data_IF_258339150119
#
_entry.id   IF_258339150119
#
_cell.length_a   1.000
_cell.length_b   1.000
_cell.length_c   1.000
_cell.angle_alpha   90.00
_cell.angle_beta   90.00
_cell.angle_gamma   90.00
#
_symmetry.space_group_name_H-M   'P 1'
#
loop_
_entity.id
_entity.type
_entity.pdbx_description
1 polymer ?
#
# COMPACT_ATOMS: atom_id res chain seq x y z
N UNK A 1 -6.13 -7.10 -20.25
CA UNK A 1 -6.58 -7.34 -21.80
C UNK A 1 -6.38 -5.91 -22.51
N UNK A 2 -5.78 -5.84 -23.50
CA UNK A 2 -5.69 -4.73 -24.71
C UNK A 2 -5.75 -5.43 -25.63
N UNK A 3 -6.68 -4.40 -26.63
CA UNK A 3 -6.80 -5.08 -28.17
C UNK A 3 -7.07 -3.93 -29.04
N UNK A 4 -5.74 -3.83 -30.14
CA UNK A 4 -5.42 -3.06 -31.25
C UNK A 4 -6.38 -2.72 -32.32
N UNK A 5 -7.23 -1.99 -32.70
CA UNK A 5 -7.71 -2.16 -34.35
C UNK A 5 -7.03 -1.54 -35.08
N UNK A 6 -6.52 -1.92 -35.96
CA UNK A 6 -5.79 -1.26 -36.95
C UNK A 6 -6.48 -1.33 -38.22
N UNK A 7 -6.49 -0.04 -38.96
CA UNK A 7 -7.09 -0.11 -40.19
C UNK A 7 -6.00 0.59 -41.25
N UNK A 8 -5.62 0.32 -42.74
CA UNK A 8 -4.75 1.00 -43.24
C UNK A 8 -2.79 1.47 -42.41
N UNK A 9 -2.98 0.44 -42.11
CA UNK A 9 -1.48 0.27 -41.00
C UNK A 9 -1.57 1.58 -39.99
N UNK A 10 -2.90 2.32 -39.94
CA UNK A 10 -2.78 3.21 -38.89
C UNK A 10 -3.72 2.24 -37.34
N UNK A 11 -3.55 2.84 -36.14
CA UNK A 11 -4.65 2.50 -35.11
C UNK A 11 -5.51 3.26 -35.05
N UNK A 12 -6.64 2.69 -35.32
CA UNK A 12 -8.09 3.12 -35.48
C UNK A 12 -8.57 2.89 -33.67
N UNK A 13 -8.61 1.72 -33.47
CA UNK A 13 -9.36 1.90 -31.90
C UNK A 13 -8.34 1.20 -30.99
N UNK A 14 -8.33 1.47 -29.66
CA UNK A 14 -7.58 0.87 -28.24
C UNK A 14 -8.60 0.41 -27.59
N UNK A 15 -9.37 -0.79 -27.42
CA UNK A 15 -10.18 -1.72 -26.39
C UNK A 15 -9.60 -2.14 -25.19
N UNK A 16 -9.89 -1.59 -23.75
CA UNK A 16 -9.27 -2.30 -22.86
C UNK A 16 -10.36 -2.74 -21.97
N UNK A 17 -10.03 -4.20 -21.54
CA UNK A 17 -11.15 -5.28 -21.13
C UNK A 17 -10.07 -5.64 -19.29
N UNK A 18 -11.12 -4.78 -18.33
CA UNK A 18 -10.77 -5.67 -16.99
C UNK A 18 -10.50 -7.13 -17.03
N UNK A 19 -9.44 -7.66 -16.52
CA UNK A 19 -10.25 -9.14 -16.36
C UNK A 19 -9.55 -9.34 -14.78
N UNK A 20 -11.16 -10.60 -13.96
CA UNK A 20 -11.02 -10.54 -12.52
C UNK A 20 -10.85 -11.33 -12.74
N UNK A 21 -10.58 -12.38 -10.76
CA UNK A 21 -10.97 -13.87 -11.03
C UNK A 21 -10.06 -14.87 -11.51
N UNK A 22 -8.73 -14.27 -12.06
CA UNK A 22 -7.62 -15.27 -12.71
C UNK A 22 -6.54 -15.72 -12.06
N UNK A 23 -6.89 -16.14 -10.40
CA UNK A 23 -5.95 -16.58 -10.12
C UNK A 23 -5.40 -18.49 -10.50
N UNK A 24 -4.04 -18.41 -10.08
CA UNK A 24 -3.67 -19.59 -10.84
C UNK A 24 -3.70 -20.16 -12.53
N UNK A 25 -4.46 -19.35 -12.96
CA UNK A 25 -4.65 -19.32 -14.26
C UNK A 25 -3.26 -18.80 -15.61
N UNK A 26 -2.63 -19.44 -16.23
CA UNK A 26 -1.76 -19.23 -17.00
C UNK A 26 -1.94 -17.87 -18.04
N UNK A 27 -1.14 -17.19 -18.56
CA UNK A 27 -1.65 -16.01 -19.40
C UNK A 27 -2.05 -16.43 -20.72
N UNK A 28 -1.62 -17.80 -21.56
CA UNK A 28 -2.15 -18.32 -22.70
C UNK A 28 -3.78 -18.82 -22.42
N UNK A 29 -3.82 -19.49 -21.37
CA UNK A 29 -5.01 -19.83 -20.77
C UNK A 29 -6.02 -18.29 -20.60
N UNK A 30 -5.82 -17.22 -20.37
CA UNK A 30 -6.50 -15.95 -19.99
C UNK A 30 -7.08 -15.40 -21.30
N UNK A 31 -5.82 -15.31 -22.13
CA UNK A 31 -5.67 -14.91 -23.60
C UNK A 31 -6.48 -15.89 -24.54
N UNK A 32 -6.36 -17.16 -24.41
CA UNK A 32 -7.20 -17.96 -25.16
C UNK A 32 -8.62 -17.87 -24.85
N UNK A 33 -9.17 -17.87 -23.64
CA UNK A 33 -10.25 -17.76 -23.05
C UNK A 33 -10.89 -16.03 -23.80
N UNK A 34 -10.24 -14.82 -23.38
CA UNK A 34 -10.65 -13.67 -24.13
C UNK A 34 -10.89 -13.69 -25.58
N UNK A 35 -9.84 -14.81 -26.36
CA UNK A 35 -10.14 -14.59 -27.97
C UNK A 35 -11.28 -15.02 -28.54
N UNK A 36 -11.20 -16.30 -27.26
CA UNK A 36 -12.96 -17.26 -27.84
C UNK A 36 -14.27 -16.14 -27.35
N UNK A 37 -13.98 -15.53 -26.28
CA UNK A 37 -15.53 -14.58 -25.52
C UNK A 37 -15.93 -13.70 -26.67
N UNK A 38 -14.64 -13.32 -27.32
CA UNK A 38 -14.63 -11.86 -28.03
C UNK A 38 -14.66 -11.75 -29.45
N UNK A 39 -14.23 -13.38 -30.30
CA UNK A 39 -14.17 -13.05 -31.55
C UNK A 39 -15.98 -14.12 -31.62
N UNK A 40 -16.07 -15.34 -30.88
CA UNK A 40 -17.54 -15.58 -30.98
C UNK A 40 -18.33 -15.14 -31.15
N UNK A 41 -18.48 -13.31 -30.26
CA UNK A 41 -19.79 -12.75 -30.44
C UNK A 41 -19.41 -11.44 -31.03
N UNK A 42 -18.14 -11.36 -31.71
CA UNK A 42 -18.09 -10.20 -32.63
C UNK A 42 -19.16 -10.23 -33.99
N UNK A 43 -19.50 -9.06 -34.36
CA UNK A 43 -20.49 -9.03 -35.28
C UNK A 43 -19.29 -8.82 -36.54
N UNK A 44 -18.24 -8.71 -36.67
CA UNK A 44 -17.04 -8.46 -37.45
C UNK A 44 -15.89 -9.25 -37.21
N UNK A 45 -15.23 -9.94 -37.98
CA UNK A 45 -13.83 -10.85 -37.74
C UNK A 45 -13.08 -9.45 -38.51
N UNK A 46 -12.17 -9.89 -38.39
CA UNK A 46 -10.71 -9.02 -39.47
C UNK A 46 -10.13 -10.12 -40.18
N UNK A 47 -9.91 -9.61 -41.11
CA UNK A 47 -8.88 -10.50 -42.14
C UNK A 47 -8.06 -10.96 -41.75
N UNK A 48 -7.30 -10.75 -41.33
CA UNK A 48 -6.02 -11.30 -40.13
C UNK A 48 -5.96 -10.51 -38.93
N UNK A 49 -5.56 -11.41 -37.72
CA UNK A 49 -5.54 -11.25 -36.56
C UNK A 49 -4.04 -11.68 -36.37
N UNK A 50 -3.20 -11.00 -35.33
CA UNK A 50 -2.39 -10.86 -34.52
C UNK A 50 -2.41 -10.95 -32.96
N UNK A 51 -1.27 -12.17 -32.74
CA UNK A 51 -1.21 -12.73 -31.84
C UNK A 51 -0.44 -13.18 -31.62
N UNK A 52 0.58 -13.10 -29.68
CA UNK A 52 1.45 -13.80 -29.13
C UNK A 52 1.88 -14.86 -29.70
N UNK A 53 2.63 -15.85 -29.90
CA UNK A 53 3.37 -16.89 -30.24
C UNK A 53 2.74 -18.20 -29.27
N UNK A 54 2.48 -18.43 -28.46
CA UNK A 54 2.31 -18.84 -27.03
C UNK A 54 1.08 -19.06 -26.89
N UNK A 55 0.32 -18.74 -27.85
CA UNK A 55 -1.38 -18.73 -27.45
C UNK A 55 -2.40 -18.99 -28.99
N UNK A 56 -0.72 -20.19 -29.59
CA UNK A 56 -1.64 -20.65 -30.81
C UNK A 56 -2.43 -21.25 -30.80
N UNK A 57 -2.34 -22.47 -29.73
CA UNK A 57 -2.79 -23.69 -29.52
C UNK A 57 -4.48 -23.36 -29.43
N UNK A 58 -4.06 -22.37 -28.46
CA UNK A 58 -5.57 -21.88 -27.89
C UNK A 58 -6.74 -21.41 -28.86
N UNK A 59 -6.38 -20.62 -29.54
CA UNK A 59 -6.70 -19.64 -31.04
C UNK A 59 -7.13 -21.08 -31.57
N UNK A 60 -6.41 -21.85 -32.22
CA UNK A 60 -6.55 -22.63 -33.67
C UNK A 60 -8.20 -23.01 -33.35
N UNK A 61 -8.59 -23.40 -32.42
CA UNK A 61 -10.05 -24.20 -32.20
C UNK A 61 -10.99 -23.01 -32.32
N UNK A 62 -10.57 -21.97 -31.95
CA UNK A 62 -11.78 -21.12 -32.01
C UNK A 62 -11.97 -20.52 -33.57
N UNK A 63 -10.61 -20.74 -34.42
CA UNK A 63 -10.80 -20.12 -35.71
C UNK A 63 -11.66 -21.40 -36.71
N UNK A 64 -11.42 -22.04 -36.25
CA UNK A 64 -12.35 -23.54 -37.02
C UNK A 64 -13.78 -23.32 -36.69
N UNK A 65 -14.23 -22.90 -35.12
CA UNK A 65 -15.60 -23.19 -34.99
C UNK A 65 -16.00 -21.76 -35.72
N UNK A 66 -15.53 -20.54 -35.83
CA UNK A 66 -15.57 -19.40 -36.31
C UNK A 66 -16.04 -19.64 -38.11
N UNK A 67 -14.79 -20.36 -38.65
CA UNK A 67 -15.04 -20.62 -39.88
C UNK A 67 -16.49 -21.43 -40.03
N UNK A 68 -16.82 -22.72 -38.88
CA UNK A 68 -18.51 -23.33 -39.89
C UNK A 68 -19.32 -22.39 -39.83
N UNK A 69 -19.25 -21.25 -38.36
CA UNK A 69 -20.63 -20.15 -38.30
C UNK A 69 -20.69 -19.31 -39.11
N UNK A 70 -19.43 -18.79 -39.44
CA UNK A 70 -19.55 -17.67 -40.46
C UNK A 70 -19.14 -17.99 -42.25
N UNK A 71 -18.53 -19.08 -42.39
CA UNK A 71 -17.93 -19.35 -43.73
C UNK A 71 -16.16 -18.62 -43.71
N UNK A 72 -16.09 -17.95 -42.71
CA UNK A 72 -15.27 -16.88 -43.04
C UNK A 72 -13.77 -17.69 -41.80
N UNK A 73 -12.59 -17.94 -42.31
CA UNK A 73 -11.62 -18.83 -42.05
C UNK A 73 -10.52 -17.39 -42.03
N UNK A 74 -10.13 -16.24 -41.00
CA UNK A 74 -9.37 -14.88 -40.42
C UNK A 74 -7.78 -15.80 -40.70
N UNK A 75 -7.03 -14.96 -40.97
CA UNK A 75 -5.47 -14.95 -40.85
C UNK A 75 -4.80 -14.98 -39.53
N UNK A 76 -4.50 -16.40 -38.98
CA UNK A 76 -3.52 -15.58 -37.75
C UNK A 76 -2.07 -15.72 -37.98
N UNK A 77 -1.22 -14.30 -37.53
CA UNK A 77 -0.13 -14.24 -37.74
C UNK A 77 0.46 -14.63 -36.33
N UNK A 78 1.58 -14.44 -35.88
CA UNK A 78 2.60 -14.36 -34.66
C UNK A 78 3.62 -14.06 -35.57
N UNK A 79 3.60 -12.32 -35.88
CA UNK A 79 4.95 -11.74 -35.80
C UNK A 79 6.36 -11.86 -35.28
N UNK A 80 7.14 -12.34 -35.71
CA UNK A 80 8.61 -12.70 -35.02
C UNK A 80 9.24 -11.34 -34.72
N UNK A 81 9.14 -10.28 -35.84
CA UNK A 81 9.83 -8.96 -36.00
C UNK A 81 8.86 -8.13 -36.65
N UNK A 82 9.63 -6.55 -37.04
CA UNK A 82 9.12 -5.65 -37.49
C UNK A 82 8.18 -4.88 -36.80
N UNK A 83 7.41 -4.34 -37.72
CA UNK A 83 6.36 -3.31 -37.01
C UNK A 83 4.88 -4.01 -36.63
N UNK A 84 4.86 -4.77 -37.15
CA UNK A 84 3.94 -6.05 -36.50
C UNK A 84 3.86 -6.61 -35.12
N UNK A 85 5.45 -6.63 -35.17
CA UNK A 85 5.98 -7.05 -33.92
C UNK A 85 5.81 -6.16 -32.83
N UNK A 86 6.01 -4.82 -32.91
CA UNK A 86 6.43 -3.48 -32.44
C UNK A 86 4.59 -3.01 -31.96
N UNK A 87 3.52 -3.56 -32.74
CA UNK A 87 2.45 -3.32 -32.36
C UNK A 87 2.18 -4.07 -31.01
N UNK A 88 2.32 -5.68 -30.82
CA UNK A 88 1.93 -6.43 -30.13
C UNK A 88 2.84 -5.87 -29.11
N UNK A 89 3.90 -5.74 -28.61
CA UNK A 89 4.60 -5.19 -27.95
C UNK A 89 4.04 -3.84 -26.94
N UNK A 90 3.52 -2.43 -28.16
CA UNK A 90 2.53 -1.40 -27.59
C UNK A 90 1.72 -2.30 -26.55
N UNK A 91 0.63 -3.03 -27.33
CA UNK A 91 -0.07 -3.49 -26.85
C UNK A 91 -0.24 -4.04 -25.15
N UNK A 92 0.92 -5.01 -25.34
CA UNK A 92 1.44 -5.85 -23.99
C UNK A 92 2.10 -4.69 -23.24
N UNK A 93 2.62 -3.60 -23.70
CA UNK A 93 3.06 -2.43 -22.01
C UNK A 93 2.09 -1.76 -22.19
N UNK A 94 0.85 -1.27 -23.16
CA UNK A 94 -0.49 -0.59 -22.39
C UNK A 94 -1.49 -1.60 -21.81
N UNK A 95 -0.95 -2.99 -21.41
CA UNK A 95 -1.96 -4.11 -20.49
C UNK A 95 -1.07 -3.66 -19.15
N UNK A 96 0.15 -3.57 -18.84
CA UNK A 96 1.08 -3.36 -18.08
C UNK A 96 0.90 -2.12 -17.52
N UNK A 97 0.66 -0.81 -17.96
CA UNK A 97 0.32 0.42 -17.53
C UNK A 97 -0.80 0.77 -17.04
N UNK A 98 -1.96 0.24 -17.74
CA UNK A 98 -3.29 0.10 -17.36
C UNK A 98 -3.97 -0.84 -16.08
N UNK A 99 -2.47 -2.04 -15.69
CA UNK A 99 -2.83 -2.61 -14.34
C UNK A 99 -1.84 -1.95 -13.53
N UNK A 100 -0.95 -1.19 -13.75
CA UNK A 100 -0.19 -0.58 -12.53
C UNK A 100 -0.92 0.59 -12.52
N UNK A 101 -1.96 1.44 -13.19
CA UNK A 101 -2.81 2.60 -12.76
C UNK A 101 -3.80 2.00 -12.08
N UNK A 102 -4.39 0.62 -12.53
CA UNK A 102 -5.38 0.51 -11.74
C UNK A 102 -5.01 -0.02 -10.20
N UNK A 103 -4.00 -0.97 -9.49
CA UNK A 103 -3.27 -0.91 -8.35
C UNK A 103 -3.31 0.40 -8.11
N UNK A 104 -2.49 1.33 -8.75
CA UNK A 104 -2.52 2.72 -7.74
C UNK A 104 -3.46 3.39 -7.19
N UNK A 105 -4.55 3.24 -8.19
CA UNK A 105 -5.81 3.87 -8.17
C UNK A 105 -6.49 3.29 -6.62
N UNK A 106 -6.84 1.80 -6.60
CA UNK A 106 -7.07 1.25 -5.45
C UNK A 106 -6.28 1.52 -4.44
N UNK A 107 -4.94 1.59 -4.11
CA UNK A 107 -4.34 2.19 -3.36
C UNK A 107 -4.82 3.16 -2.72
N UNK A 108 -4.91 4.55 -3.36
CA UNK A 108 -5.11 5.79 -3.14
C UNK A 108 -6.35 5.89 -2.69
N UNK A 109 -7.64 5.16 -3.24
CA UNK A 109 -8.83 4.73 -2.58
C UNK A 109 -9.06 4.57 -1.54
N UNK A 110 -8.64 3.37 -0.95
CA UNK A 110 -7.86 2.75 0.26
C UNK A 110 -7.36 3.58 1.25
N UNK A 111 -6.86 4.25 1.23
CA UNK A 111 -5.77 4.85 2.14
C UNK A 111 -6.63 6.39 2.44
N UNK A 112 -7.53 7.01 1.55
CA UNK A 112 -8.08 7.81 1.84
C UNK A 112 -9.27 7.46 2.74
N UNK A 113 -9.37 6.21 2.34
CA UNK A 113 -10.82 5.32 3.57
C UNK A 113 -10.13 5.24 5.04
N UNK A 114 -9.12 4.77 4.94
CA UNK A 114 -8.68 4.23 6.30
C UNK A 114 -8.09 5.61 6.98
N UNK A 115 -7.87 7.16 6.76
CA UNK A 115 -7.73 7.92 7.27
C UNK A 115 -8.61 8.15 7.88
N UNK A 116 -10.08 8.88 6.61
CA UNK A 116 -11.48 9.14 6.82
C UNK A 116 -11.45 8.01 8.57
N UNK A 117 -11.78 6.84 8.14
CA UNK A 117 -12.02 5.82 9.55
C UNK A 117 -11.10 6.40 10.45
N UNK A 118 -10.29 6.46 10.50
CA UNK A 118 -8.87 6.63 11.67
C UNK A 118 -9.62 7.98 12.61
N UNK A 119 -9.57 9.31 11.61
CA UNK A 119 -10.52 10.32 11.78
C UNK A 119 -12.17 10.61 12.83
N UNK A 120 -13.07 9.33 12.41
CA UNK A 120 -14.44 9.30 12.89
C UNK A 120 -13.49 8.36 14.13
N UNK A 121 -12.72 7.41 14.13
CA UNK A 121 -12.48 6.21 15.19
C UNK A 121 -11.97 6.96 16.55
N UNK A 122 -11.02 8.46 15.88
CA UNK A 122 -10.40 8.68 17.00
C UNK A 122 -11.18 10.16 18.03
N UNK A 123 -12.42 10.36 16.75
CA UNK A 123 -13.55 11.87 16.82
C UNK A 123 -12.31 13.25 16.43
N UNK A 124 -11.32 13.21 15.69
CA UNK A 124 -10.22 13.76 14.77
C UNK A 124 -10.92 15.46 14.40
N UNK A 125 -10.52 16.49 14.72
CA UNK A 125 -11.58 17.73 14.17
C UNK A 125 -10.97 17.63 12.51
N UNK A 126 -9.74 16.87 12.07
CA UNK A 126 -9.27 17.06 11.07
C UNK A 126 -8.57 15.70 10.43
N UNK A 127 -8.97 15.54 8.92
CA UNK A 127 -8.13 13.72 7.85
C UNK A 127 -7.18 14.10 9.05
N UNK A 128 -6.25 13.16 9.62
CA UNK A 128 -4.57 13.04 9.79
C UNK A 128 -3.83 12.36 8.93
N UNK A 129 -3.47 13.63 8.05
CA UNK A 129 -3.06 13.86 6.74
C UNK A 129 -1.05 13.04 7.20
N UNK A 130 -0.45 13.54 8.38
CA UNK A 130 0.15 12.87 8.87
C UNK A 130 0.92 12.50 10.32
N UNK A 131 0.80 11.08 10.58
CA UNK A 131 0.81 9.98 11.82
C UNK A 131 2.22 10.04 11.82
N UNK A 132 2.59 10.00 13.12
CA UNK A 132 3.75 9.50 13.56
C UNK A 132 3.23 8.21 14.83
N UNK A 133 4.67 7.43 14.72
CA UNK A 133 3.98 5.92 15.88
C UNK A 133 5.78 5.99 16.93
N UNK A 134 5.53 5.75 17.92
CA UNK A 134 6.80 5.78 18.87
C UNK A 134 7.01 4.07 19.08
N UNK A 135 7.77 3.23 19.33
CA UNK A 135 8.03 1.90 19.22
C UNK A 135 8.86 2.41 20.62
N UNK A 136 9.58 1.57 21.98
CA UNK A 136 10.70 1.41 22.64
C UNK A 136 11.19 -0.06 22.39
N UNK A 137 11.98 -0.30 21.54
CA UNK A 137 12.79 -1.68 21.92
C UNK A 137 13.93 -1.72 22.84
N UNK A 138 14.16 -2.82 23.32
CA UNK A 138 14.95 -3.22 24.33
C UNK A 138 15.74 -4.08 23.89
N UNK A 139 17.19 -4.36 23.56
CA UNK A 139 17.84 -5.58 22.93
C UNK A 139 18.73 -5.64 24.19
N UNK A 140 19.06 -6.95 24.80
CA UNK A 140 19.66 -7.32 26.13
C UNK A 140 21.17 -7.57 25.80
N UNK A 141 21.55 -6.45 26.66
CA UNK A 141 23.23 -5.94 26.84
C UNK A 141 23.38 -4.94 26.61
N UNK A 142 22.32 -4.22 25.52
CA UNK A 142 23.15 -2.80 24.94
C UNK A 142 21.62 -1.75 25.20
N UNK A 143 21.89 -0.40 25.37
CA UNK A 143 21.40 0.59 25.50
C UNK A 143 19.84 0.73 24.66
N UNK A 144 18.68 1.35 25.37
CA UNK A 144 17.60 1.28 24.94
C UNK A 144 17.18 1.99 23.32
N UNK A 145 16.47 1.95 22.62
CA UNK A 145 16.57 2.63 21.64
C UNK A 145 14.77 2.79 21.22
N UNK A 146 14.42 3.92 21.21
CA UNK A 146 13.10 4.17 20.52
C UNK A 146 13.43 4.68 18.92
N UNK A 147 12.07 4.38 18.46
CA UNK A 147 12.12 4.19 16.87
C UNK A 147 10.73 5.13 16.39
N UNK A 148 11.06 6.08 15.68
CA UNK A 148 9.58 6.96 15.47
C UNK A 148 9.75 7.00 13.82
N UNK A 149 8.43 6.30 13.35
CA UNK A 149 8.32 6.09 12.05
C UNK A 149 6.90 7.38 11.97
N UNK A 150 7.16 7.77 10.42
CA UNK A 150 6.21 8.94 9.98
C UNK A 150 5.18 8.15 8.68
N UNK A 151 4.14 8.34 8.53
CA UNK A 151 3.59 8.40 7.72
C UNK A 151 2.67 9.46 6.82
N UNK A 152 2.90 9.50 5.81
CA UNK A 152 2.13 10.61 4.77
C UNK A 152 1.61 10.18 4.19
N UNK A 153 -0.27 10.99 3.78
CA UNK A 153 -1.01 10.34 3.43
C UNK A 153 -1.68 8.42 3.75
N UNK A 154 -1.37 8.29 4.89
CA UNK A 154 -1.25 7.04 4.33
C UNK A 154 -0.18 6.09 4.21
N UNK A 155 0.85 6.84 3.52
CA UNK A 155 2.45 5.96 2.97
C UNK A 155 3.42 6.14 4.39
N UNK A 156 3.97 5.26 4.20
CA UNK A 156 5.50 5.19 4.88
C UNK A 156 6.02 6.48 4.34
N UNK A 157 6.64 7.59 4.99
CA UNK A 157 7.85 8.55 4.74
C UNK A 157 9.11 8.39 5.21
N UNK A 158 10.10 7.99 4.96
CA UNK A 158 11.00 7.10 5.04
C UNK A 158 12.46 8.13 5.81
N UNK A 159 12.16 9.52 4.93
CA UNK A 159 12.80 10.52 5.39
C UNK A 159 12.27 11.54 6.58
N UNK A 160 11.35 11.12 7.29
CA UNK A 160 11.11 11.32 8.45
C UNK A 160 11.09 10.59 9.51
N UNK A 161 11.75 9.52 9.05
CA UNK A 161 11.92 8.55 10.63
C UNK A 161 13.14 8.87 10.97
N UNK A 162 12.93 8.75 12.62
CA UNK A 162 13.96 9.35 13.17
C UNK A 162 14.12 7.39 14.75
N UNK A 163 15.72 7.75 15.12
CA UNK A 163 16.25 6.85 16.15
C UNK A 163 16.71 7.54 17.21
N UNK A 164 16.39 7.18 18.67
CA UNK A 164 16.72 7.97 19.63
C UNK A 164 17.28 6.70 20.39
N UNK A 165 18.38 7.21 20.63
CA UNK A 165 19.53 6.59 22.01
C UNK A 165 19.12 7.03 23.02
N UNK A 166 18.55 6.16 23.86
CA UNK A 166 18.11 6.71 25.18
C UNK A 166 19.11 6.17 26.21
N UNK A 167 19.55 7.43 27.42
CA UNK A 167 20.44 7.27 28.28
C UNK A 167 20.31 7.67 29.52
N UNK A 168 20.38 6.85 30.63
CA UNK A 168 19.83 7.60 32.15
C UNK A 168 19.43 6.39 32.47
N UNK A 169 18.47 5.57 31.98
CA UNK A 169 17.30 4.55 32.91
C UNK A 169 18.16 2.89 32.93
N UNK A 170 18.40 2.98 34.99
CA UNK A 170 18.35 1.75 35.14
C UNK A 170 17.76 0.86 35.14
N UNK A 171 17.42 -0.28 33.97
CA UNK A 171 16.49 -1.35 33.76
C UNK A 171 15.04 -0.43 32.68
N UNK A 172 14.09 -1.21 32.75
CA UNK A 172 12.94 -0.90 31.96
C UNK A 172 11.89 -0.34 32.51
N UNK A 173 12.01 0.92 32.17
CA UNK A 173 10.95 1.81 32.16
C UNK A 173 10.57 2.74 30.85
N UNK A 174 9.91 1.92 29.93
CA UNK A 174 9.11 2.71 29.11
C UNK A 174 8.07 3.65 29.47
N UNK A 175 7.63 3.92 29.90
CA UNK A 175 6.97 5.06 30.23
C UNK A 175 7.87 6.34 30.11
N UNK A 176 9.10 6.27 31.11
CA UNK A 176 9.99 7.33 31.38
C UNK A 176 10.69 7.74 29.47
N UNK A 177 10.72 6.33 29.03
CA UNK A 177 11.57 6.14 28.12
C UNK A 177 11.03 7.02 26.90
N UNK A 178 9.42 6.93 26.94
CA UNK A 178 8.61 7.38 25.74
C UNK A 178 8.34 8.99 26.63
N UNK A 179 8.33 9.43 27.74
CA UNK A 179 8.45 10.63 27.76
C UNK A 179 9.41 11.40 27.30
N UNK A 180 10.90 10.93 27.53
CA UNK A 180 11.96 11.77 27.02
C UNK A 180 11.80 11.60 25.79
N UNK A 181 11.49 10.54 24.78
CA UNK A 181 11.32 10.83 23.03
C UNK A 181 10.12 11.58 22.81
N UNK A 182 9.15 11.55 22.76
CA UNK A 182 8.15 12.43 23.02
C UNK A 182 8.59 14.10 23.52
N UNK A 183 8.86 14.46 23.96
CA UNK A 183 9.47 15.70 24.84
C UNK A 183 10.50 15.92 23.59
N UNK A 184 11.72 15.01 23.16
CA UNK A 184 12.57 15.72 22.23
C UNK A 184 12.22 15.76 20.95
N UNK A 185 11.45 14.79 20.95
CA UNK A 185 10.71 15.47 18.99
C UNK A 185 9.66 16.47 18.87
N UNK A 186 9.16 17.19 20.14
CA UNK A 186 8.24 18.11 20.48
C UNK A 186 8.63 19.00 20.41
N UNK A 187 10.05 19.41 21.40
CA UNK A 187 10.95 20.55 21.14
C UNK A 187 12.03 20.77 20.10
N UNK A 188 12.24 19.59 19.44
CA UNK A 188 12.82 19.77 17.72
C UNK A 188 11.57 20.39 17.21
N UNK A 189 10.63 20.12 16.65
CA UNK A 189 9.70 20.24 16.17
C UNK A 189 9.63 22.31 16.35
N UNK A 190 8.98 22.99 17.36
CA UNK A 190 8.95 23.78 17.88
C UNK A 190 10.53 24.61 17.67
N UNK A 191 11.68 24.04 17.60
CA UNK A 191 13.15 24.79 17.60
C UNK A 191 13.28 24.95 16.22
N UNK A 192 12.70 24.12 15.42
CA UNK A 192 13.39 24.13 13.81
C UNK A 192 11.92 24.60 13.22
N UNK A 193 10.72 25.30 13.68
CA UNK A 193 9.32 25.32 13.20
C UNK A 193 8.89 24.89 12.49
N UNK A 194 9.36 23.55 12.75
CA UNK A 194 8.37 22.10 12.12
C UNK A 194 7.24 21.77 11.63
N UNK A 195 6.32 21.37 11.03
CA UNK A 195 5.10 20.95 10.79
C UNK A 195 4.98 20.02 12.27
N UNK A 196 3.63 20.11 12.91
CA UNK A 196 3.61 19.09 13.94
C UNK A 196 2.48 17.70 13.28
N UNK A 197 2.55 16.48 13.55
CA UNK A 197 1.85 15.80 13.36
C UNK A 197 -0.02 15.76 13.60
N UNK A 198 -0.39 15.28 12.22
CA UNK A 198 -1.78 15.45 13.13
C UNK A 198 -2.63 14.25 14.05
N UNK A 199 -1.70 13.07 14.22
CA UNK A 199 -1.85 12.34 14.98
C UNK A 199 -0.39 11.34 15.30
N UNK A 200 -0.67 11.49 17.11
CA UNK A 200 0.82 10.77 17.54
C UNK A 200 0.49 9.15 18.20
N UNK A 201 0.98 7.91 17.50
CA UNK A 201 0.78 6.57 17.96
C UNK A 201 1.80 6.15 18.83
N UNK A 202 1.66 5.71 20.40
CA UNK A 202 2.69 5.34 20.85
C UNK A 202 2.12 3.59 20.98
N UNK A 203 3.35 2.94 20.40
CA UNK A 203 3.12 1.59 20.51
C UNK A 203 3.77 1.12 22.31
N UNK A 204 2.37 1.22 22.41
CA UNK A 204 2.01 0.91 24.32
C UNK A 204 0.83 0.90 24.64
N UNK A 205 0.39 0.76 25.80
CA UNK A 205 -0.78 0.86 26.69
C UNK A 205 -0.76 1.95 27.48
N UNK A 206 -1.78 2.50 28.12
CA UNK A 206 -1.88 3.50 29.14
C UNK A 206 -1.24 4.08 29.80
N UNK A 207 -0.12 3.69 30.52
CA UNK A 207 1.02 4.12 31.16
C UNK A 207 1.88 4.60 29.94
N UNK A 208 2.36 4.22 29.01
CA UNK A 208 3.17 4.55 28.25
C UNK A 208 2.48 6.39 27.54
N UNK A 209 1.45 5.69 26.98
CA UNK A 209 0.37 7.16 26.48
C UNK A 209 0.26 8.22 27.50
N UNK A 210 -0.14 7.80 28.85
CA UNK A 210 -0.10 9.11 29.99
C UNK A 210 1.45 9.60 30.06
N UNK A 211 2.37 9.31 30.14
CA UNK A 211 3.60 9.74 29.56
C UNK A 211 3.85 10.41 28.51
N UNK A 212 3.77 10.56 27.51
CA UNK A 212 3.69 10.88 26.19
C UNK A 212 2.48 11.97 26.08
N UNK A 213 1.33 12.16 26.97
CA UNK A 213 0.62 13.33 26.91
C UNK A 213 1.30 14.02 27.78
N UNK A 214 1.57 13.60 28.95
CA UNK A 214 2.95 14.74 30.01
C UNK A 214 3.42 15.89 29.57
N UNK A 215 4.41 14.62 28.48
CA UNK A 215 5.68 15.22 27.90
C UNK A 215 5.08 16.20 26.44
N UNK A 216 3.88 16.22 26.02
CA UNK A 216 2.86 16.90 25.07
C UNK A 216 2.69 18.30 25.85
N UNK A 217 1.95 18.22 26.85
CA UNK A 217 1.59 19.29 27.72
C UNK A 217 2.84 20.49 28.37
N UNK A 218 3.88 19.67 28.40
CA UNK A 218 5.31 20.47 29.27
C UNK A 218 6.08 21.17 28.03
N UNK A 219 6.00 20.30 26.82
CA UNK A 219 6.44 20.89 25.52
C UNK A 219 5.69 22.21 25.02
N UNK A 220 4.06 22.14 25.80
CA UNK A 220 3.40 23.54 25.32
C UNK A 220 2.27 22.84 23.60
N UNK A 221 2.37 21.50 23.79
CA UNK A 221 1.86 21.11 22.62
C UNK A 221 0.61 20.07 22.65
N UNK A 222 -0.16 20.20 24.14
CA UNK A 222 -1.03 19.66 24.19
C UNK A 222 -2.42 19.69 23.67
N UNK A 223 -1.99 19.87 22.47
CA UNK A 223 -3.21 20.14 21.26
C UNK A 223 -3.73 18.84 20.20
N UNK A 224 -2.03 18.12 20.21
CA UNK A 224 -1.71 17.26 19.29
C UNK A 224 -2.58 16.23 19.60
N UNK A 225 -3.46 15.22 18.72
CA UNK A 225 -4.08 13.99 19.30
C UNK A 225 -2.79 12.82 19.26
N UNK A 226 -3.31 12.32 20.53
CA UNK A 226 -2.33 10.80 21.06
C UNK A 226 -3.23 9.94 20.79
N UNK A 227 -2.71 9.03 20.86
CA UNK A 227 -3.63 7.04 21.10
C UNK A 227 -2.47 6.21 21.65
N UNK A 228 -2.78 4.99 22.21
CA UNK A 228 -1.85 3.97 22.64
C UNK A 228 -2.59 2.63 22.12
N UNK A 229 -1.27 2.68 20.86
CA UNK A 229 -1.73 0.84 20.35
C UNK A 229 -1.19 -0.28 20.99
N UNK A 230 -1.78 -1.55 21.88
CA UNK A 230 -1.35 -2.38 22.53
C UNK A 230 -1.50 -3.84 21.28
N UNK A 231 -0.03 -4.17 21.53
CA UNK A 231 -0.08 -5.11 20.38
C UNK A 231 -0.50 -7.16 20.56
N UNK A 232 -1.07 -6.86 22.32
CA UNK A 232 -1.96 -8.37 22.38
C UNK A 232 -2.89 -8.73 21.66
N UNK A 233 -3.86 -7.33 21.36
CA UNK A 233 -5.09 -7.54 21.37
C UNK A 233 -5.65 -6.35 19.93
N UNK A 234 -4.95 -5.57 19.56
CA UNK A 234 -5.26 -4.18 18.48
C UNK A 234 -6.04 -3.34 19.68
N UNK A 235 -5.58 -3.26 20.68
CA UNK A 235 -6.53 -2.77 22.14
C UNK A 235 -5.96 -0.90 21.92
N UNK A 236 -7.20 -0.41 21.58
CA UNK A 236 -6.56 1.77 21.48
C UNK A 236 -6.69 1.85 22.70
N UNK A 237 -5.85 2.49 23.17
CA UNK A 237 -6.34 3.60 24.54
C UNK A 237 -6.11 5.14 24.26
N UNK A 238 -7.47 5.63 24.60
CA UNK A 238 -7.54 7.14 24.59
C UNK A 238 -6.88 7.88 25.96
N UNK A 239 -6.79 9.21 25.77
CA UNK A 239 -6.16 9.92 27.07
C UNK A 239 -7.29 9.98 27.97
N UNK A 240 -6.85 9.41 29.51
CA UNK A 240 -8.10 9.95 30.16
C UNK A 240 -9.11 8.46 30.42
N UNK A 241 -9.01 7.78 29.24
CA UNK A 241 -9.81 6.62 29.31
C UNK A 241 -8.92 5.70 30.01
N UNK A 242 -9.70 4.75 30.95
CA UNK A 242 -9.35 3.37 31.70
C UNK A 242 -9.89 1.75 30.57
N UNK A 243 -10.32 1.96 29.66
CA UNK A 243 -11.03 0.81 29.04
C UNK A 243 -10.42 1.31 27.36
N UNK A 244 -10.09 0.20 26.61
CA UNK A 244 -9.61 0.14 25.64
C UNK A 244 -10.64 -0.10 24.91
N UNK A 245 -10.33 0.92 23.37
CA UNK A 245 -11.76 0.32 22.49
C UNK A 245 -11.12 -0.73 21.59
N UNK A 246 -12.11 -1.60 21.00
CA UNK A 246 -11.80 -3.06 20.79
C UNK A 246 -12.13 -2.23 19.29
N UNK A 247 -11.26 -2.37 18.18
CA UNK A 247 -11.85 -1.96 16.57
C UNK A 247 -11.78 -3.84 16.23
N UNK A 248 -12.80 -3.40 14.84
CA UNK A 248 -12.54 -4.85 13.80
C UNK A 248 -11.17 -4.36 13.28
N UNK A 249 -10.44 -5.61 13.45
CA UNK A 249 -9.17 -5.40 12.85
C UNK A 249 -8.60 -6.17 11.34
N UNK A 250 -10.57 -5.90 10.61
CA UNK A 250 -10.40 -5.92 9.12
C UNK A 250 -10.48 -4.52 8.48
N UNK A 251 -10.95 -3.64 9.49
CA UNK A 251 -10.96 -2.13 8.78
C UNK A 251 -9.71 -1.74 8.29
N UNK A 252 -10.06 -0.55 7.21
CA UNK A 252 -8.90 -0.09 6.37
C UNK A 252 -8.20 0.95 7.45
N UNK A 253 -8.98 1.39 8.59
CA UNK A 253 -8.10 2.15 9.19
C UNK A 253 -7.44 1.39 10.13
N UNK A 254 -7.87 0.54 11.14
CA UNK A 254 -6.77 -0.64 11.78
C UNK A 254 -5.43 -0.78 10.92
N UNK A 255 -6.06 -1.34 10.01
CA UNK A 255 -4.71 -1.75 8.97
C UNK A 255 -4.07 -1.05 8.93
N UNK A 256 -4.46 0.30 8.66
CA UNK A 256 -3.13 1.59 8.58
C UNK A 256 -2.01 1.22 9.89
N UNK A 257 -3.04 1.55 11.29
CA UNK A 257 -2.62 1.40 12.39
C UNK A 257 -1.48 0.38 13.01
N UNK A 258 -1.56 -0.93 12.30
CA UNK A 258 -1.03 -2.02 12.25
C UNK A 258 0.00 -1.68 11.45
N UNK A 259 -0.01 -1.42 10.06
CA UNK A 259 1.21 -1.08 9.21
C UNK A 259 2.21 -0.03 9.76
N UNK A 260 1.60 0.80 10.53
CA UNK A 260 2.32 2.16 11.01
C UNK A 260 3.19 1.13 12.10
N UNK A 261 2.71 0.96 13.34
CA UNK A 261 3.29 -0.22 14.24
C UNK A 261 4.43 -1.14 14.17
N UNK A 262 4.02 -1.97 12.76
CA UNK A 262 4.83 -3.05 12.55
C UNK A 262 6.29 -1.96 11.57
N UNK A 263 5.84 -1.18 10.98
CA UNK A 263 7.00 -0.13 10.73
C UNK A 263 7.75 0.09 11.44
N UNK A 264 7.04 1.07 12.56
CA UNK A 264 8.04 1.32 13.89
C UNK A 264 9.20 0.34 14.28
N UNK A 265 8.19 -1.13 14.49
CA UNK A 265 9.04 -1.94 15.60
C UNK A 265 10.11 -2.06 14.65
N UNK A 266 9.68 -2.67 12.78
CA UNK A 266 10.92 -3.00 12.09
C UNK A 266 11.96 -2.22 12.09
N UNK A 267 11.40 -0.79 12.07
CA UNK A 267 12.44 0.52 11.91
C UNK A 267 13.79 0.18 13.44
N UNK A 268 13.09 -0.20 14.51
CA UNK A 268 13.74 -0.13 15.92
C UNK A 268 15.02 -1.41 16.08
N UNK A 269 14.50 -2.81 15.21
CA UNK A 269 14.86 -4.17 14.87
C UNK A 269 15.92 -3.69 14.27
N UNK A 270 15.90 -3.22 13.12
CA UNK A 270 17.32 -3.07 11.86
C UNK A 270 18.00 -1.98 12.43
N UNK A 271 18.26 -1.54 13.62
CA UNK A 271 20.01 -0.90 13.65
C UNK A 271 20.81 -1.81 13.95
N UNK A 272 20.74 -3.31 14.44
CA UNK A 272 21.56 -4.42 14.78
C UNK A 272 22.21 -5.10 13.56
N UNK A 273 21.54 -4.76 11.97
CA UNK A 273 21.99 -5.56 11.11
C UNK A 273 23.13 -4.95 10.15
N UNK A 274 23.79 -3.93 10.39
CA UNK A 274 24.78 -2.66 9.88
C UNK A 274 26.10 -3.34 10.51
N UNK A 275 25.62 -3.65 11.72
CA UNK A 275 26.51 -3.73 12.80
C UNK A 275 27.65 -5.19 12.81
N UNK A 276 27.37 -5.75 12.14
CA UNK A 276 27.78 -7.58 12.01
C UNK A 276 28.97 -7.80 10.74
N UNK A 277 28.55 -6.45 9.64
CA UNK A 277 29.26 -7.12 8.38
C UNK A 277 30.78 -5.86 8.78
#
# INVERSE_FOLDING_TARGET
MILLEIRGGRLETKKSFPIQGVLDAENSEILGAFFRDYYLNASLVPPCIFIPADIQDEVIPVIDVLQEKTGFRPKIKSPKGGDKRSLLKIAEKNAELGLSERLLATHYRDQTASLKEIQEMFSLERLPHIIECYDISHFQGSQPVASGVMFVEGKPFKQGYRKYNIRGYEGINDPGMIHEVISRRLQRIINEEGVFPDLIVIDGGLTQLTKACEAAVEAGAEGIPMVGLAKKREEIFFPGENEPFIFDMNSPGMKLLRHLRDEAHRFGVSHHRSRRN
#
